data_IF_555127648147
#
_entry.id   IF_555127648147
#
_cell.length_a   1.000
_cell.length_b   1.000
_cell.length_c   1.000
_cell.angle_alpha   90.00
_cell.angle_beta   90.00
_cell.angle_gamma   90.00
#
_symmetry.space_group_name_H-M   'P 1'
#
loop_
_entity.id
_entity.type
_entity.pdbx_description
1 polymer ?
#
# COMPACT_ATOMS: atom_id res chain seq x y z
N UNK A 1 -25.14 10.96 -2.84
CA UNK A 1 -24.05 11.82 -3.73
C UNK A 1 -23.53 11.24 -4.57
N UNK A 2 -22.81 11.32 -5.51
CA UNK A 2 -22.18 10.15 -5.85
C UNK A 2 -20.65 11.44 -6.13
N UNK A 3 -19.46 10.84 -5.35
CA UNK A 3 -18.54 11.87 -5.53
C UNK A 3 -17.76 11.98 -7.54
N UNK A 4 -18.38 12.84 -7.68
CA UNK A 4 -17.29 12.99 -9.65
C UNK A 4 -16.02 12.22 -9.18
N UNK A 5 -16.14 11.54 -9.88
CA UNK A 5 -14.53 10.83 -10.40
C UNK A 5 -14.25 12.27 -10.99
N UNK A 6 -12.50 12.33 -10.90
CA UNK A 6 -11.95 13.71 -11.27
C UNK A 6 -11.60 13.40 -13.01
N UNK A 7 -11.92 14.05 -13.75
CA UNK A 7 -11.80 13.70 -15.08
C UNK A 7 -10.76 13.38 -15.72
N UNK A 8 -9.39 13.73 -14.73
CA UNK A 8 -8.04 13.19 -15.40
C UNK A 8 -7.95 11.45 -15.05
N UNK A 9 -8.74 11.62 -14.39
CA UNK A 9 -8.51 10.07 -13.60
C UNK A 9 -9.29 8.70 -14.69
N UNK A 10 -10.86 9.38 -15.16
CA UNK A 10 -11.16 8.26 -15.86
C UNK A 10 -10.30 8.16 -17.23
N UNK A 11 -9.56 8.94 -17.75
CA UNK A 11 -8.50 9.18 -18.93
C UNK A 11 -7.13 8.38 -19.07
N UNK A 12 -7.41 7.96 -17.23
CA UNK A 12 -5.81 6.89 -17.35
C UNK A 12 -6.35 5.74 -16.71
N UNK A 13 -7.54 5.65 -16.76
CA UNK A 13 -8.24 3.99 -16.07
C UNK A 13 -7.32 2.59 -16.90
N UNK A 14 -7.09 2.52 -17.96
CA UNK A 14 -6.81 1.78 -18.72
C UNK A 14 -5.48 1.80 -18.89
N UNK A 15 -4.40 2.60 -18.19
CA UNK A 15 -3.31 2.65 -17.51
C UNK A 15 -2.64 2.10 -16.61
N UNK A 16 -4.54 2.38 -15.61
CA UNK A 16 -4.20 1.78 -14.49
C UNK A 16 -4.64 0.36 -13.96
N UNK A 17 -5.27 -0.38 -15.61
CA UNK A 17 -5.88 -1.24 -15.28
C UNK A 17 -5.46 -2.17 -15.83
N UNK A 18 -4.35 -2.10 -16.93
CA UNK A 18 -4.43 -2.32 -18.24
C UNK A 18 -4.78 -4.43 -18.04
N UNK A 19 -5.16 -4.67 -19.36
CA UNK A 19 -4.97 -6.26 -19.45
C UNK A 19 -3.65 -6.63 -20.37
N UNK A 20 -3.06 -7.71 -19.80
CA UNK A 20 -1.76 -8.24 -19.89
C UNK A 20 -2.36 -9.26 -21.58
N UNK A 21 -1.48 -9.24 -22.64
CA UNK A 21 -1.83 -10.31 -23.74
C UNK A 21 -1.37 -11.68 -22.84
N UNK A 22 -1.96 -12.86 -23.86
CA UNK A 22 -1.01 -14.06 -23.54
C UNK A 22 0.25 -14.37 -23.53
N UNK A 23 1.46 -14.12 -24.62
CA UNK A 23 2.32 -13.50 -24.86
C UNK A 23 3.20 -13.28 -23.71
N UNK A 24 2.49 -12.06 -22.92
CA UNK A 24 2.67 -11.62 -21.49
C UNK A 24 2.90 -12.51 -20.69
N UNK A 25 1.87 -13.01 -20.64
CA UNK A 25 1.34 -13.38 -19.17
C UNK A 25 2.57 -15.05 -19.50
N UNK A 26 2.73 -15.74 -20.80
CA UNK A 26 3.81 -17.06 -20.93
C UNK A 26 5.09 -16.45 -19.95
N UNK A 27 5.66 -15.08 -20.22
CA UNK A 27 6.76 -14.95 -20.35
C UNK A 27 6.85 -14.57 -18.51
N UNK A 28 5.67 -13.78 -18.01
CA UNK A 28 5.73 -13.45 -16.76
C UNK A 28 5.54 -15.16 -15.97
N UNK A 29 5.45 -15.97 -16.30
CA UNK A 29 4.85 -17.54 -15.78
C UNK A 29 6.70 -18.37 -15.24
N UNK A 30 7.50 -17.55 -15.43
CA UNK A 30 9.01 -17.74 -15.69
C UNK A 30 9.22 -17.15 -13.49
N UNK A 31 8.54 -15.79 -13.38
CA UNK A 31 8.89 -15.60 -12.12
C UNK A 31 7.75 -15.53 -10.90
N UNK A 32 7.02 -16.48 -10.91
CA UNK A 32 5.78 -16.46 -10.53
C UNK A 32 5.23 -18.04 -10.20
N UNK A 33 4.28 -18.35 -9.80
CA UNK A 33 3.74 -19.91 -9.19
C UNK A 33 2.30 -19.50 -9.23
N UNK A 34 1.89 -20.81 -9.99
CA UNK A 34 0.28 -21.20 -10.27
C UNK A 34 -0.43 -21.41 -8.74
N UNK A 35 -1.18 -20.72 -8.45
CA UNK A 35 -2.21 -20.58 -7.82
C UNK A 35 -4.11 -21.00 -7.69
N UNK A 36 -4.43 -21.46 -7.21
CA UNK A 36 -6.42 -21.33 -7.27
C UNK A 36 -6.55 -20.99 -6.09
N UNK A 37 -7.33 -20.25 -6.17
CA UNK A 37 -8.43 -19.46 -5.28
C UNK A 37 -10.31 -19.99 -5.75
N UNK A 38 -10.60 -20.28 -4.83
CA UNK A 38 -12.14 -20.57 -4.56
C UNK A 38 -12.87 -19.22 -4.09
N UNK A 39 -14.13 -18.80 -4.96
CA UNK A 39 -15.25 -18.03 -4.63
C UNK A 39 -15.10 -17.82 -3.16
N UNK A 40 -15.20 -17.14 -3.27
CA UNK A 40 -15.38 -15.73 -1.93
C UNK A 40 -14.10 -16.01 -0.93
N UNK A 41 -12.83 -16.19 -1.44
CA UNK A 41 -11.43 -16.26 -0.86
C UNK A 41 -10.83 -15.25 -0.56
N UNK A 42 -10.66 -14.51 0.16
CA UNK A 42 -9.60 -13.52 0.67
C UNK A 42 -8.32 -13.57 0.33
N UNK A 43 -8.09 -13.24 -0.81
CA UNK A 43 -6.97 -13.25 -1.20
C UNK A 43 -5.89 -12.37 -0.31
N UNK A 44 -6.25 -11.36 -0.50
CA UNK A 44 -5.19 -10.09 -0.24
C UNK A 44 -6.07 -9.04 0.68
N UNK A 45 -5.36 -8.93 1.88
CA UNK A 45 -6.36 -8.02 2.96
C UNK A 45 -5.16 -6.61 3.26
N UNK A 46 -6.27 -5.70 3.40
CA UNK A 46 -5.45 -4.74 3.73
C UNK A 46 -4.80 -4.37 5.04
N UNK A 47 -3.93 -3.77 5.53
CA UNK A 47 -2.76 -3.77 6.37
C UNK A 47 -2.48 -4.98 6.30
N UNK A 48 -1.82 -6.17 5.55
CA UNK A 48 -0.99 -7.43 5.54
C UNK A 48 -0.45 -7.67 4.83
N UNK A 49 0.34 -8.03 4.40
CA UNK A 49 1.68 -8.47 3.71
C UNK A 49 1.29 -9.50 2.58
N UNK A 50 0.86 -8.47 1.37
CA UNK A 50 0.77 -9.52 0.36
C UNK A 50 1.34 -10.11 0.28
N UNK A 51 0.97 -11.56 -1.17
CA UNK A 51 2.03 -12.18 -1.34
C UNK A 51 3.09 -11.92 -2.33
N UNK A 52 2.67 -10.50 -3.04
CA UNK A 52 3.25 -10.15 -4.25
C UNK A 52 2.71 -9.59 -5.00
N UNK A 53 2.98 -9.48 -6.56
CA UNK A 53 2.03 -9.54 -7.87
C UNK A 53 0.97 -10.45 -7.93
N UNK A 54 -0.23 -10.38 -8.06
CA UNK A 54 -0.81 -11.37 -8.60
C UNK A 54 -1.85 -11.24 -9.78
N UNK A 55 -1.81 -12.27 -10.87
CA UNK A 55 -2.28 -12.27 -12.54
C UNK A 55 -3.12 -13.35 -12.40
N UNK A 56 -4.36 -12.93 -12.92
CA UNK A 56 -5.48 -12.83 -13.30
C UNK A 56 -5.20 -13.85 -14.36
N UNK A 57 -5.27 -15.31 -14.06
CA UNK A 57 -5.47 -15.88 -15.62
C UNK A 57 -6.06 -16.69 -16.14
N UNK A 58 -7.68 -17.03 -14.94
CA UNK A 58 -9.10 -17.46 -15.32
C UNK A 58 -9.58 -16.53 -14.34
N UNK A 59 -11.32 -16.57 -14.51
CA UNK A 59 -11.66 -15.75 -13.12
C UNK A 59 -11.69 -14.73 -12.81
N UNK A 60 -12.51 -14.36 -11.93
CA UNK A 60 -12.82 -12.94 -11.43
C UNK A 60 -12.24 -12.51 -9.83
N UNK A 61 -11.55 -11.36 -9.77
CA UNK A 61 -11.63 -10.85 -8.62
C UNK A 61 -12.27 -9.04 -8.38
N UNK A 62 -12.52 -9.14 -6.83
CA UNK A 62 -12.76 -7.65 -6.45
C UNK A 62 -11.72 -6.86 -5.95
N UNK A 63 -11.64 -6.45 -6.04
CA UNK A 63 -10.49 -5.28 -6.09
C UNK A 63 -11.58 -3.98 -5.02
N UNK A 64 -11.22 -4.29 -3.55
CA UNK A 64 -12.07 -3.08 -2.42
C UNK A 64 -11.30 -2.30 -1.53
N UNK A 65 -11.93 -1.36 -1.30
CA UNK A 65 -11.08 -0.44 -0.83
C UNK A 65 -12.42 0.05 0.83
N UNK A 66 -12.03 0.32 1.98
CA UNK A 66 -13.01 0.68 2.79
C UNK A 66 -12.78 -0.41 4.44
N UNK A 67 -11.59 -1.03 4.42
CA UNK A 67 -11.35 -1.86 5.13
C UNK A 67 -12.79 -2.45 6.47
N UNK A 68 -12.08 -2.51 7.68
CA UNK A 68 -13.11 -3.54 8.77
C UNK A 68 -14.34 -2.14 9.18
N UNK A 69 -14.16 -0.69 8.85
CA UNK A 69 -14.60 -0.29 10.10
C UNK A 69 -15.54 0.94 8.97
N UNK A 70 -14.97 1.09 7.08
CA UNK A 70 -15.58 2.05 6.71
C UNK A 70 -16.76 1.33 5.49
N UNK A 71 -17.01 1.87 4.90
CA UNK A 71 -18.04 1.56 3.59
C UNK A 71 -17.14 0.56 2.74
N UNK A 72 -17.58 -0.75 2.58
CA UNK A 72 -16.38 -1.73 1.35
C UNK A 72 -16.84 -0.62 0.27
N UNK A 73 -16.37 -0.33 -0.66
CA UNK A 73 -16.46 0.27 -2.30
C UNK A 73 -15.56 -0.74 -3.03
N UNK A 74 -15.92 -1.59 -4.10
CA UNK A 74 -15.72 -2.23 -5.47
C UNK A 74 -14.76 -1.00 -6.01
N UNK A 75 -13.48 -1.00 -6.19
CA UNK A 75 -12.94 0.38 -7.35
C UNK A 75 -12.69 -0.60 -8.35
N UNK A 76 -12.84 -1.66 -8.36
CA UNK A 76 -12.80 -2.49 -10.11
C UNK A 76 -12.53 -4.10 -9.80
N UNK A 77 -13.14 -4.70 -10.77
CA UNK A 77 -13.36 -5.79 -10.77
C UNK A 77 -12.25 -6.70 -12.00
N UNK A 78 -11.02 -7.53 -11.53
CA UNK A 78 -10.27 -7.84 -12.66
C UNK A 78 -10.45 -9.03 -12.93
N UNK A 79 -10.42 -9.43 -14.46
CA UNK A 79 -10.70 -10.88 -14.89
C UNK A 79 -9.71 -11.17 -15.25
N UNK A 80 -8.84 -12.68 -16.39
CA UNK A 80 -8.16 -12.92 -16.74
C UNK A 80 -7.45 -12.04 -17.70
N UNK A 81 -5.80 -11.67 -17.64
CA UNK A 81 -5.03 -10.93 -18.33
C UNK A 81 -4.36 -9.64 -16.95
N UNK A 82 -5.27 -9.10 -16.23
CA UNK A 82 -5.35 -8.18 -15.17
C UNK A 82 -4.25 -8.48 -14.37
N UNK A 83 -3.76 -7.45 -13.25
CA UNK A 83 -3.02 -7.98 -12.65
C UNK A 83 -3.59 -7.49 -11.41
N UNK A 84 -3.50 -7.89 -9.97
CA UNK A 84 -3.60 -6.99 -8.77
C UNK A 84 -2.18 -6.52 -8.53
N UNK A 85 -1.93 -5.77 -7.66
CA UNK A 85 -0.67 -4.69 -6.76
C UNK A 85 -0.52 -3.75 -6.81
N UNK A 86 0.64 -3.01 -6.16
CA UNK A 86 0.52 -1.79 -5.93
C UNK A 86 1.65 -1.08 -5.50
N UNK A 87 2.10 0.06 -5.08
CA UNK A 87 3.75 0.00 -5.20
C UNK A 87 4.08 -0.52 -3.71
N UNK A 88 3.34 -0.97 -2.97
CA UNK A 88 3.79 -1.36 -1.77
C UNK A 88 4.45 -2.95 -1.74
N UNK A 89 4.10 -3.55 -2.85
CA UNK A 89 4.06 -5.01 -2.96
C UNK A 89 6.15 -5.00 -3.53
N UNK A 90 6.60 -4.47 -4.24
CA UNK A 90 7.59 -4.13 -4.63
C UNK A 90 8.70 -3.81 -3.69
N UNK A 91 8.28 -3.26 -2.66
CA UNK A 91 8.72 -3.15 -0.99
C UNK A 91 8.62 -3.77 -0.09
N UNK A 92 7.97 -5.28 -0.58
CA UNK A 92 6.89 -6.03 0.74
C UNK A 92 6.40 -5.08 1.89
N UNK A 93 5.95 -4.25 1.58
CA UNK A 93 4.86 -3.42 2.58
C UNK A 93 3.28 -3.70 2.12
N UNK A 94 2.64 -3.66 3.63
CA UNK A 94 1.31 -4.17 3.45
C UNK A 94 0.31 -3.45 2.38
N UNK A 95 -0.37 -4.20 2.10
CA UNK A 95 -1.88 -3.97 0.87
C UNK A 95 -2.71 -2.73 1.67
N UNK A 96 -2.92 -1.77 0.58
CA UNK A 96 -3.44 -0.76 0.85
C UNK A 96 -5.33 -1.36 0.61
N UNK A 97 -5.47 -1.97 0.39
CA UNK A 97 -6.65 -3.41 -0.67
C UNK A 97 -6.69 -4.26 -0.26
N UNK A 98 -8.21 -4.71 0.01
CA UNK A 98 -8.89 -6.40 0.26
C UNK A 98 -9.05 -6.58 -1.32
N UNK A 99 -8.58 -7.84 -1.47
CA UNK A 99 -8.86 -8.88 -2.80
C UNK A 99 -9.77 -10.09 -2.64
N UNK A 100 -10.84 -10.29 -3.19
CA UNK A 100 -11.48 -11.02 -2.74
C UNK A 100 -11.56 -11.65 -3.99
N UNK A 101 -11.85 -13.45 -4.45
CA UNK A 101 -12.45 -13.73 -5.05
C UNK A 101 -14.07 -14.17 -5.45
N UNK A 102 -14.37 -13.42 -6.91
CA UNK A 102 -16.14 -13.44 -6.69
C UNK A 102 -16.77 -14.86 -7.57
N UNK A 103 -15.61 -15.36 -8.24
CA UNK A 103 -15.52 -16.99 -8.56
C UNK A 103 -14.59 -17.44 -8.54
N UNK A 104 -14.22 -18.92 -9.09
CA UNK A 104 -13.09 -19.78 -9.21
C UNK A 104 -11.92 -19.05 -9.71
N UNK A 105 -10.79 -18.79 -9.31
CA UNK A 105 -9.72 -17.79 -9.56
C UNK A 105 -8.46 -18.87 -9.73
N UNK A 106 -7.87 -18.71 -11.27
CA UNK A 106 -6.90 -19.27 -11.26
C UNK A 106 -5.48 -18.44 -11.55
N UNK A 107 -4.75 -18.10 -10.53
CA UNK A 107 -3.61 -16.65 -10.58
C UNK A 107 -2.50 -17.31 -10.34
N UNK A 108 -1.43 -16.48 -11.17
CA UNK A 108 -0.01 -16.27 -10.85
C UNK A 108 0.54 -15.37 -10.37
N UNK A 109 1.09 -16.04 -8.97
CA UNK A 109 2.12 -15.31 -8.03
C UNK A 109 3.27 -14.84 -8.17
N UNK A 110 3.20 -13.25 -8.19
CA UNK A 110 4.90 -13.23 -8.48
C UNK A 110 5.27 -12.27 -7.08
N UNK A 111 6.31 -13.53 -6.09
CA UNK A 111 6.83 -12.93 -4.75
C UNK A 111 7.64 -11.30 -5.12
N UNK A 112 7.49 -10.59 -4.24
CA UNK A 112 8.33 -9.24 -3.62
C UNK A 112 9.66 -9.42 -4.29
N UNK A 113 10.35 -9.94 -4.15
CA UNK A 113 11.79 -10.68 -5.05
C UNK A 113 11.51 -10.44 -6.31
N UNK A 114 10.71 -11.55 -6.44
CA UNK A 114 11.29 -11.94 -7.93
C UNK A 114 10.47 -10.47 -8.92
N UNK A 115 9.63 -9.85 -8.82
CA UNK A 115 8.56 -9.04 -9.04
C UNK A 115 9.63 -8.14 -9.80
N UNK A 116 10.96 -7.49 -8.94
CA UNK A 116 11.97 -6.68 -9.19
C UNK A 116 12.94 -7.86 -10.06
N UNK A 117 13.23 -8.92 -10.53
CA UNK A 117 13.83 -9.44 -11.62
C UNK A 117 12.64 -9.66 -12.59
N UNK A 118 12.16 -9.43 -12.52
CA UNK A 118 10.83 -8.93 -13.58
C UNK A 118 11.13 -7.87 -14.28
N UNK A 119 10.50 -6.57 -13.46
CA UNK A 119 10.81 -5.66 -14.01
C UNK A 119 12.25 -5.58 -14.92
N UNK A 120 13.38 -5.72 -14.39
CA UNK A 120 14.61 -5.74 -15.20
C UNK A 120 14.62 -6.90 -16.30
N UNK A 121 14.07 -8.03 -16.09
CA UNK A 121 14.65 -8.84 -17.38
C UNK A 121 13.57 -8.09 -18.73
N UNK A 122 12.20 -8.10 -18.15
CA UNK A 122 11.21 -7.71 -19.30
C UNK A 122 11.23 -6.25 -19.30
N UNK A 123 11.78 -5.84 -19.73
CA UNK A 123 11.82 -4.49 -19.64
C UNK A 123 10.50 -3.55 -20.26
N UNK A 124 9.63 -3.95 -21.26
CA UNK A 124 8.06 -3.47 -21.81
C UNK A 124 7.26 -3.81 -21.17
N UNK A 125 7.45 -5.00 -20.29
CA UNK A 125 6.22 -5.47 -18.76
C UNK A 125 6.73 -4.63 -17.83
N UNK A 126 7.47 -4.25 -17.61
CA UNK A 126 8.15 -3.38 -16.08
C UNK A 126 7.40 -2.11 -16.67
N UNK A 127 7.77 -1.56 -17.63
CA UNK A 127 7.20 0.03 -17.68
C UNK A 127 6.14 -0.38 -17.81
N UNK A 128 5.11 -0.97 -17.97
CA UNK A 128 3.57 -0.99 -18.22
C UNK A 128 3.14 -1.45 -16.90
N UNK A 129 3.57 -2.51 -16.13
CA UNK A 129 3.72 -2.45 -14.75
C UNK A 129 3.52 -1.78 -13.48
N UNK A 130 4.85 -0.90 -13.77
CA UNK A 130 5.38 0.08 -13.04
C UNK A 130 4.26 1.38 -13.21
N UNK A 131 4.22 2.04 -14.54
CA UNK A 131 3.27 2.55 -15.18
C UNK A 131 1.76 2.48 -14.31
N UNK A 132 0.95 1.59 -14.12
CA UNK A 132 -0.01 0.94 -13.53
C UNK A 132 0.27 1.10 -12.34
N UNK A 133 0.76 0.89 -11.33
CA UNK A 133 1.25 0.55 -9.85
C UNK A 133 1.40 2.51 -9.34
N UNK A 134 2.30 2.91 -10.10
CA UNK A 134 2.53 4.71 -9.80
C UNK A 134 1.38 5.39 -10.14
N UNK A 135 -0.07 5.10 -11.16
CA UNK A 135 -0.97 5.33 -11.08
C UNK A 135 -2.27 5.28 -10.38
N UNK A 136 -2.62 4.18 -9.88
CA UNK A 136 -2.87 3.46 -8.87
C UNK A 136 -2.65 4.13 -7.41
N UNK A 137 -1.09 4.45 -7.04
CA UNK A 137 -0.61 5.05 -6.11
C UNK A 137 -1.54 6.21 -5.86
N UNK A 138 -1.37 7.18 -7.24
CA UNK A 138 -2.24 8.62 -7.48
C UNK A 138 -3.35 8.65 -6.72
N UNK A 139 -4.04 7.64 -7.51
CA UNK A 139 -5.42 7.55 -7.58
C UNK A 139 -6.12 7.12 -5.51
N UNK A 140 -5.03 6.33 -5.21
CA UNK A 140 -5.61 5.84 -3.70
C UNK A 140 -4.59 7.41 -2.82
N UNK A 141 -4.16 7.96 -3.34
CA UNK A 141 -3.44 9.43 -2.52
C UNK A 141 -4.90 10.48 -2.73
N UNK A 142 -5.19 10.28 -3.82
CA UNK A 142 -6.56 11.57 -4.21
C UNK A 142 -7.36 11.14 -3.48
N UNK A 143 -7.96 9.90 -3.65
CA UNK A 143 -9.10 9.22 -2.86
C UNK A 143 -8.82 9.58 -1.92
N UNK A 144 -8.25 9.51 -0.42
CA UNK A 144 -7.94 9.69 0.34
C UNK A 144 -9.05 8.59 1.34
N UNK A 145 -9.19 7.42 1.00
CA UNK A 145 -9.95 6.16 1.81
C UNK A 145 -9.60 5.18 1.99
N UNK A 146 -8.01 4.85 1.37
CA UNK A 146 -7.30 4.08 2.53
C UNK A 146 -6.04 4.50 2.92
N UNK A 147 -5.60 3.78 3.83
CA UNK A 147 -4.80 3.81 4.76
C UNK A 147 -5.44 4.27 6.15
N UNK A 148 -4.39 4.34 7.04
CA UNK A 148 -4.49 4.78 8.54
C UNK A 148 -5.74 5.77 8.70
N UNK A 149 -6.75 5.72 9.72
CA UNK A 149 -7.52 6.90 9.96
C UNK A 149 -7.51 7.71 11.19
N UNK A 150 -7.07 8.81 11.30
CA UNK A 150 -6.58 9.51 12.15
C UNK A 150 -7.98 10.29 12.94
N UNK A 151 -8.51 10.42 14.07
CA UNK A 151 -9.60 10.78 14.68
C UNK A 151 -9.64 11.41 15.64
N UNK A 152 -9.38 12.77 15.28
CA UNK A 152 -8.99 14.09 16.76
C UNK A 152 -9.63 15.70 16.29
N UNK A 153 -9.34 16.22 16.90
CA UNK A 153 -9.71 18.00 16.18
C UNK A 153 -8.96 18.29 15.64
N UNK A 154 -9.50 18.59 14.47
CA UNK A 154 -8.65 18.85 12.92
C UNK A 154 -8.08 20.26 12.84
N UNK A 155 -8.23 20.98 14.35
CA UNK A 155 -7.06 21.67 14.13
C UNK A 155 -6.17 21.62 15.44
N UNK A 156 -5.88 20.78 16.26
CA UNK A 156 -5.02 20.46 17.14
C UNK A 156 -3.58 20.05 16.42
N UNK A 157 -2.74 20.31 17.21
CA UNK A 157 -0.97 20.36 17.07
C UNK A 157 -0.45 19.06 16.52
N UNK A 158 -1.44 17.81 17.36
CA UNK A 158 -0.62 16.29 17.01
C UNK A 158 -1.62 15.46 15.76
N UNK A 159 -2.72 16.32 15.60
CA UNK A 159 -3.25 15.93 14.03
C UNK A 159 -2.56 16.39 13.18
N UNK A 160 -2.12 17.96 12.81
CA UNK A 160 -1.31 18.17 11.60
C UNK A 160 -0.09 17.36 11.99
N UNK A 161 0.83 16.98 13.21
CA UNK A 161 1.66 16.27 13.42
C UNK A 161 1.78 14.70 12.55
N UNK A 162 0.88 14.10 12.60
CA UNK A 162 0.41 12.83 11.81
C UNK A 162 0.30 12.92 10.93
N UNK A 163 -0.90 13.98 10.51
CA UNK A 163 -1.19 14.06 9.10
C UNK A 163 0.00 15.02 7.84
N UNK A 164 1.07 15.49 8.28
CA UNK A 164 1.83 16.23 8.12
C UNK A 164 3.14 14.70 7.78
N UNK A 165 3.19 14.20 8.53
CA UNK A 165 4.33 12.74 8.09
C UNK A 165 3.86 11.85 7.63
N UNK A 166 2.34 11.26 7.26
CA UNK A 166 1.86 10.24 6.25
C UNK A 166 1.72 11.11 4.79
N UNK A 167 1.37 12.33 5.15
CA UNK A 167 1.96 13.31 3.75
C UNK A 167 3.31 13.36 2.99
N UNK A 168 3.87 13.70 4.07
CA UNK A 168 5.48 13.97 3.42
C UNK A 168 6.30 12.21 3.34
N UNK A 169 5.67 11.49 3.76
CA UNK A 169 6.10 9.91 3.50
C UNK A 169 4.82 9.24 2.29
N UNK A 170 4.06 10.24 1.93
CA UNK A 170 3.10 10.14 0.41
C UNK A 170 2.32 8.64 0.93
N UNK A 171 1.45 8.91 2.45
CA UNK A 171 1.19 7.73 2.79
C UNK A 171 -0.70 8.33 2.37
N UNK A 172 -1.33 7.17 1.76
CA UNK A 172 -2.67 7.54 1.83
C UNK A 172 -3.77 7.70 3.50
N UNK A 173 -3.98 8.25 3.85
CA UNK A 173 -4.91 8.46 4.86
C UNK A 173 -6.15 9.42 5.06
N UNK A 174 -6.95 8.74 6.21
CA UNK A 174 -8.14 9.84 6.62
C UNK A 174 -8.42 10.32 7.65
N UNK A 175 -8.47 11.71 7.82
CA UNK A 175 -8.81 12.60 9.46
C UNK A 175 -10.23 12.63 8.98
N UNK A 176 -10.70 11.99 10.76
CA UNK A 176 -12.61 12.57 10.68
C UNK A 176 -12.03 13.48 12.13
N UNK A 177 -12.55 14.81 11.80
CA UNK A 177 -13.40 15.53 13.10
C UNK A 177 -13.89 14.89 14.10
N UNK A 178 -13.36 14.83 15.60
CA UNK A 178 -13.98 13.99 16.44
C UNK A 178 -15.48 15.04 17.11
N UNK A 179 -15.66 16.18 16.77
CA UNK A 179 -16.65 16.79 17.09
C UNK A 179 -17.86 16.89 16.19
N UNK A 180 -17.26 16.47 14.59
CA UNK A 180 -18.79 16.85 13.75
C UNK A 180 -18.59 15.57 13.18
N UNK A 181 -17.65 14.74 12.71
CA UNK A 181 -18.08 13.14 12.17
C UNK A 181 -18.76 11.99 12.45
N UNK A 182 -19.74 11.45 12.60
CA UNK A 182 -20.79 10.72 13.01
C UNK A 182 -19.94 9.12 12.98
N UNK A 183 -19.01 9.14 12.39
CA UNK A 183 -18.06 8.05 11.87
C UNK A 183 -16.97 7.73 13.09
N UNK A 184 -16.16 9.20 13.65
CA UNK A 184 -15.40 9.93 14.13
C UNK A 184 -16.37 9.37 15.83
N UNK A 185 -17.16 9.79 16.14
CA UNK A 185 -18.10 9.37 17.25
C UNK A 185 -18.12 7.41 17.53
N UNK A 186 -18.79 7.04 16.75
CA UNK A 186 -18.73 5.63 16.26
C UNK A 186 -17.67 5.14 16.65
N UNK A 187 -16.28 5.28 16.36
CA UNK A 187 -15.08 4.81 17.01
C UNK A 187 -14.64 5.24 17.98
N UNK A 188 -15.27 6.36 18.69
CA UNK A 188 -14.80 6.73 19.90
C UNK A 188 -15.53 6.04 20.90
N UNK A 189 -16.73 6.12 20.40
CA UNK A 189 -17.26 4.99 21.43
C UNK A 189 -17.17 3.83 21.60
N UNK A 190 -17.05 3.19 20.38
CA UNK A 190 -17.28 1.57 20.48
C UNK A 190 -15.73 1.36 21.11
N UNK A 191 -14.81 2.02 20.88
CA UNK A 191 -13.26 1.80 21.47
C UNK A 191 -13.20 2.31 23.16
N UNK A 192 -13.93 2.88 23.47
CA UNK A 192 -13.99 3.56 24.77
C UNK A 192 -12.86 4.54 25.07
N UNK A 193 -12.90 5.43 24.17
CA UNK A 193 -11.85 6.29 23.87
C UNK A 193 -12.07 7.59 24.48
N UNK A 194 -11.20 8.06 25.77
CA UNK A 194 -11.13 9.36 26.73
C UNK A 194 -10.54 10.42 25.43
N UNK A 195 -11.05 11.62 25.78
CA UNK A 195 -10.99 12.80 24.92
C UNK A 195 -9.53 12.77 25.42
N UNK A 196 -8.95 12.72 26.18
CA UNK A 196 -7.41 13.34 26.40
C UNK A 196 -6.35 12.55 25.63
N UNK A 197 -6.97 10.95 25.33
CA UNK A 197 -6.08 10.23 24.83
C UNK A 197 -6.35 10.54 22.97
N UNK A 198 -6.84 11.74 22.70
CA UNK A 198 -7.08 12.40 21.12
C UNK A 198 -5.66 12.60 21.03
N UNK A 199 -5.17 12.80 19.58
CA UNK A 199 -5.71 11.99 18.29
C UNK A 199 -5.76 10.31 18.74
N UNK A 200 -6.50 9.68 18.49
CA UNK A 200 -6.39 8.26 18.06
C UNK A 200 -6.21 7.89 16.86
N UNK A 201 -5.43 6.76 15.68
CA UNK A 201 -5.14 6.31 14.65
C UNK A 201 -5.84 4.82 14.71
N UNK A 202 -6.25 4.50 13.83
CA UNK A 202 -6.60 3.35 13.54
C UNK A 202 -6.05 2.57 12.12
N UNK A 203 -5.30 2.08 12.44
CA UNK A 203 -4.20 1.27 11.15
C UNK A 203 -5.15 0.58 10.43
N UNK A 204 -4.48 -0.04 9.08
CA UNK A 204 -5.37 -0.55 8.15
C UNK A 204 -5.35 -2.25 8.77
N UNK A 205 -4.49 -2.75 9.58
CA UNK A 205 -4.18 -3.82 10.56
C UNK A 205 -5.02 -3.95 11.52
N UNK A 206 -5.88 -2.99 11.98
CA UNK A 206 -7.18 -2.83 13.14
C UNK A 206 -6.50 -2.35 14.74
N UNK A 207 -5.22 -1.92 14.28
CA UNK A 207 -4.55 -1.77 15.55
C UNK A 207 -4.73 -0.18 15.73
N UNK A 208 -5.43 -0.17 16.90
CA UNK A 208 -6.11 1.61 17.73
C UNK A 208 -4.44 1.80 18.78
N UNK A 209 -4.04 2.98 17.96
CA UNK A 209 -2.96 3.82 18.76
C UNK A 209 -3.77 5.19 19.18
N UNK A 210 -3.18 5.10 20.31
CA UNK A 210 -3.77 6.64 21.48
C UNK A 210 -2.69 7.26 21.33
N UNK A 211 -2.89 8.59 20.70
CA UNK A 211 -1.98 9.79 20.54
C UNK A 211 -0.37 9.40 20.44
N UNK A 212 -0.39 8.66 19.09
CA UNK A 212 0.98 8.20 18.97
C UNK A 212 1.77 8.91 18.36
N UNK A 213 3.24 8.98 18.44
CA UNK A 213 4.56 9.68 17.60
C UNK A 213 4.19 8.80 16.37
N UNK A 214 5.05 9.33 15.73
CA UNK A 214 5.62 9.61 14.44
C UNK A 214 6.04 8.11 13.94
N UNK A 215 6.98 7.39 14.85
CA UNK A 215 7.76 6.19 14.90
C UNK A 215 6.88 5.38 15.26
N UNK A 216 5.42 4.97 16.12
CA UNK A 216 4.34 3.98 16.42
C UNK A 216 3.96 4.08 15.43
N UNK A 217 3.37 5.25 14.27
CA UNK A 217 2.51 5.38 13.74
C UNK A 217 3.26 4.46 12.24
N UNK A 218 4.64 4.63 11.99
CA UNK A 218 5.47 4.35 10.83
C UNK A 218 5.09 2.58 11.26
N UNK A 219 5.30 2.02 12.23
CA UNK A 219 5.44 1.00 12.36
C UNK A 219 4.50 0.49 12.32
N UNK A 220 3.16 0.91 12.91
CA UNK A 220 1.95 0.20 12.44
C UNK A 220 1.36 0.12 11.37
N UNK A 221 1.70 0.73 10.21
CA UNK A 221 1.57 1.19 8.68
C UNK A 221 2.44 0.26 8.13
N UNK A 222 3.49 -0.41 8.47
CA UNK A 222 5.01 -0.94 8.00
C UNK A 222 5.62 -0.72 6.84
N UNK A 223 5.61 1.40 7.68
CA UNK A 223 6.81 1.97 6.94
C UNK A 223 8.21 1.67 7.56
N UNK A 224 8.49 1.06 8.62
CA UNK A 224 9.66 0.95 9.33
C UNK A 224 9.64 -0.77 9.31
N UNK A 225 10.68 -1.53 9.06
CA UNK A 225 10.53 -2.94 9.58
C UNK A 225 11.67 -2.60 10.63
N UNK A 226 11.05 -3.79 11.77
CA UNK A 226 12.00 -4.11 12.35
C UNK A 226 13.49 -4.41 11.79
N UNK A 227 14.65 -3.98 12.25
CA UNK A 227 15.67 -4.76 11.68
C UNK A 227 16.31 -5.96 12.46
N UNK A 228 16.40 -6.70 11.52
CA UNK A 228 16.60 -8.24 11.95
C UNK A 228 18.49 -8.11 12.25
N UNK A 229 18.56 -8.53 13.49
CA UNK A 229 19.59 -8.34 14.45
C UNK A 229 20.36 -9.36 14.05
N UNK A 230 20.31 -10.59 13.41
CA UNK A 230 21.26 -11.78 12.20
C UNK A 230 21.57 -11.32 11.18
N UNK A 231 21.18 -10.38 10.67
CA UNK A 231 21.64 -10.11 9.33
C UNK A 231 22.78 -8.51 9.55
N UNK A 232 23.92 -9.51 8.59
CA UNK A 232 25.01 -8.38 8.52
C UNK A 232 25.04 -7.61 7.28
N UNK A 233 25.24 -6.09 7.49
CA UNK A 233 25.53 -5.14 6.52
C UNK A 233 26.47 -4.44 6.39
N UNK A 234 27.31 -4.39 5.23
CA UNK A 234 28.27 -3.77 4.70
C UNK A 234 28.38 -2.68 4.92
N UNK A 235 27.38 -2.00 4.36
CA UNK A 235 27.67 -0.42 4.89
C UNK A 235 26.45 0.15 5.61
N UNK A 236 26.35 0.98 6.40
CA UNK A 236 25.44 1.67 7.27
C UNK A 236 25.78 3.32 6.47
N UNK A 237 24.62 3.72 6.01
CA UNK A 237 24.23 4.96 5.68
C UNK A 237 23.40 5.58 6.90
N UNK A 238 23.90 6.90 7.26
CA UNK A 238 22.96 7.98 8.58
C UNK A 238 22.56 9.15 7.30
N UNK A 239 21.18 8.94 7.83
CA UNK A 239 20.39 9.94 6.79
C UNK A 239 20.26 9.85 5.10
N UNK A 240 18.71 9.68 5.20
CA UNK A 240 18.17 9.57 4.15
C UNK A 240 17.44 10.60 2.88
N UNK A 241 18.31 11.60 2.94
CA UNK A 241 18.56 13.11 2.06
C UNK A 241 19.13 12.65 1.13
N UNK A 242 18.92 13.39 -0.30
CA UNK A 242 19.81 12.91 -1.82
C UNK A 242 21.26 12.21 -1.46
N UNK A 243 21.66 12.78 -0.55
CA UNK A 243 23.01 12.21 -0.53
C UNK A 243 23.16 10.64 -0.25
N UNK A 244 22.62 10.63 1.12
CA UNK A 244 22.13 9.16 1.66
C UNK A 244 22.34 8.28 0.57
N UNK A 245 21.07 8.79 -0.10
CA UNK A 245 19.66 7.66 -0.66
C UNK A 245 20.72 7.54 -2.29
N UNK A 246 21.82 8.46 -2.13
CA UNK A 246 22.62 8.85 -3.48
C UNK A 246 23.57 7.72 -3.25
N UNK A 247 24.21 7.44 -2.27
CA UNK A 247 25.47 6.79 -1.13
C UNK A 247 24.92 5.45 -1.16
N UNK A 248 23.61 5.29 -0.73
CA UNK A 248 22.92 3.34 -0.94
C UNK A 248 22.49 3.14 -2.36
N UNK A 249 22.04 4.02 -3.30
CA UNK A 249 21.98 3.33 -4.91
C UNK A 249 23.36 3.09 -4.90
N UNK A 250 24.55 3.84 -4.87
CA UNK A 250 25.91 3.49 -5.65
C UNK A 250 26.29 2.17 -4.75
N UNK A 251 26.40 2.02 -3.20
CA UNK A 251 26.58 0.51 -2.65
C UNK A 251 25.88 -0.44 -3.34
N UNK A 252 24.90 -0.40 -3.29
CA UNK A 252 23.85 -1.17 -3.97
C UNK A 252 23.85 -1.97 -5.13
N UNK A 253 24.99 -1.20 -6.31
CA UNK A 253 25.12 -1.15 -7.68
C UNK A 253 26.09 -1.63 -7.59
N UNK A 254 27.27 -1.74 -6.24
CA UNK A 254 28.71 -2.33 -6.29
C UNK A 254 28.03 -3.41 -5.65
N UNK A 255 26.88 -3.93 -5.36
CA UNK A 255 26.48 -5.81 -4.88
C UNK A 255 26.47 -5.42 -2.93
N UNK A 256 26.94 -4.14 -2.58
CA UNK A 256 27.02 -4.24 -0.88
C UNK A 256 25.19 -4.59 -0.86
N UNK A 257 25.12 -4.99 0.42
CA UNK A 257 24.49 -5.05 1.45
C UNK A 257 24.10 -3.81 2.61
N UNK A 258 23.46 -3.34 2.16
CA UNK A 258 23.09 -1.85 2.47
C UNK A 258 22.02 -1.41 3.61
N UNK A 259 22.42 -0.56 4.86
CA UNK A 259 21.29 -0.20 5.42
C UNK A 259 21.39 1.57 5.80
N UNK A 260 20.11 2.05 5.46
CA UNK A 260 19.77 3.55 5.38
C UNK A 260 18.82 3.67 6.70
N UNK A 261 19.91 4.60 7.89
CA UNK A 261 18.86 5.46 9.25
C UNK A 261 18.55 6.39 8.89
N UNK A 262 17.30 6.95 9.13
CA UNK A 262 16.53 8.80 9.30
C UNK A 262 16.03 8.47 10.18
N UNK A 263 16.24 9.80 10.74
CA UNK A 263 15.29 9.69 12.21
C UNK A 263 13.69 10.78 11.84
N UNK A 264 13.52 10.88 10.48
CA UNK A 264 12.27 11.66 9.69
C UNK A 264 12.03 11.03 8.21
N UNK A 265 12.13 10.96 7.47
CA UNK A 265 11.55 10.71 6.41
C UNK A 265 13.09 10.25 5.29
N UNK A 266 12.32 9.63 4.01
CA UNK A 266 13.33 9.10 3.11
C UNK A 266 13.29 10.62 2.20
N UNK A 267 14.39 10.90 1.47
CA UNK A 267 14.56 12.41 0.40
C UNK A 267 14.44 13.51 1.05
N UNK A 268 14.72 13.58 2.72
CA UNK A 268 14.96 14.63 3.64
C UNK A 268 13.99 15.65 4.21
#
# INVERSE_FOLDING_TARGET
>A
MSQSANPTSIARRDQMFPALAEADLDRMGRFGEAVSYATGEQIVKAGELAPGLIVVLSGKVDIIQGGSFGRRETIVTHGAGNFVGELAQLSARPSLVDVEAVEPVEALVIPSQRLRDLMVQEANLGERIMRALILRRVGLLESGTAGPIIVGPVDSGDVLRLQSFLARSGQPHRVLDSATDPCAKTLIERFHVDIHHLPIVLCPNGKLLLNPGENELARCIGLVRPIDSGKLYDVAIVGAGPAGLAAAVYAASEGLSTIVLDCRAFGG
#
